data_IF_879021482795
#
_entry.id   IF_879021482795
#
_cell.length_a   1.000
_cell.length_b   1.000
_cell.length_c   1.000
_cell.angle_alpha   90.00
_cell.angle_beta   90.00
_cell.angle_gamma   90.00
#
_symmetry.space_group_name_H-M   'P 1'
#
loop_
_entity.id
_entity.type
_entity.pdbx_description
1 polymer ?
#
# COMPACT_ATOMS: atom_id res chain seq x y z
N UNK A 1 -1.05 -8.72 -1.83
CA UNK A 1 0.14 -8.99 -1.29
C UNK A 1 0.06 -9.87 -0.02
N UNK A 2 0.28 -10.82 -0.61
CA UNK A 2 0.37 -12.21 -0.12
C UNK A 2 1.63 -13.11 0.46
N UNK A 3 3.01 -11.68 0.67
CA UNK A 3 4.22 -12.52 1.14
C UNK A 3 4.42 -12.66 2.63
N UNK A 4 3.38 -11.87 3.50
CA UNK A 4 3.96 -11.73 4.77
C UNK A 4 3.11 -13.58 5.00
N UNK A 5 3.40 -14.03 6.11
CA UNK A 5 2.95 -15.34 6.99
C UNK A 5 2.80 -15.00 8.61
N UNK A 6 1.27 -14.63 8.89
CA UNK A 6 0.10 -15.07 8.57
C UNK A 6 -0.03 -13.81 7.38
N UNK A 7 -0.70 -13.46 6.45
CA UNK A 7 -0.97 -12.78 5.56
C UNK A 7 -2.06 -11.45 6.43
N UNK A 8 -1.51 -10.37 6.06
CA UNK A 8 -2.36 -9.18 6.76
C UNK A 8 -3.39 -8.57 5.69
N UNK A 9 -4.66 -8.86 5.78
CA UNK A 9 -6.04 -8.07 5.60
C UNK A 9 -6.12 -6.71 5.42
N UNK A 10 -6.57 -5.54 4.83
CA UNK A 10 -6.86 -4.49 4.98
C UNK A 10 -7.91 -4.77 5.98
N UNK A 11 -7.87 -3.51 7.14
CA UNK A 11 -8.91 -3.16 7.88
C UNK A 11 -10.38 -2.42 7.30
N UNK A 12 -9.90 -2.33 6.26
CA UNK A 12 -11.64 -1.64 5.25
C UNK A 12 -11.06 -2.35 3.52
N UNK A 13 -12.07 -3.41 4.17
CA UNK A 13 -12.08 -4.49 2.25
C UNK A 13 -12.60 -3.29 1.61
N UNK A 14 -13.26 -2.00 1.28
CA UNK A 14 -13.26 -0.83 0.75
C UNK A 14 -11.83 -0.18 -0.02
N UNK A 15 -11.28 -0.36 1.03
CA UNK A 15 -9.89 0.32 0.33
C UNK A 15 -9.10 -1.22 -0.73
N UNK A 16 -9.76 -2.12 -1.19
CA UNK A 16 -9.00 -3.40 -1.92
C UNK A 16 -8.62 -2.47 -3.48
N UNK A 17 -9.83 -1.28 -3.87
CA UNK A 17 -9.52 -0.85 -5.30
C UNK A 17 -8.29 -0.10 -5.40
N UNK A 18 -7.96 0.63 -4.15
CA UNK A 18 -7.58 1.46 -4.00
C UNK A 18 -5.66 0.48 -4.24
N UNK A 19 -5.45 -0.49 -2.90
CA UNK A 19 -4.51 -1.39 -3.31
C UNK A 19 -3.93 -1.79 -4.89
N UNK A 20 -5.29 -2.41 -5.47
CA UNK A 20 -5.38 -2.58 -6.51
C UNK A 20 -4.87 -1.95 -7.91
N UNK A 21 -5.53 -0.45 -7.64
CA UNK A 21 -4.79 1.09 -8.47
C UNK A 21 -2.91 1.21 -8.30
N UNK A 22 -2.92 1.20 -7.02
CA UNK A 22 -1.25 0.93 -6.74
C UNK A 22 -0.50 0.26 -7.11
N UNK A 23 -0.67 -1.10 -7.30
CA UNK A 23 -0.20 -2.15 -8.09
C UNK A 23 -0.50 -1.85 -9.08
N UNK A 24 -1.04 -1.54 -10.14
CA UNK A 24 -1.26 -1.89 -11.39
C UNK A 24 -1.03 -0.41 -12.48
N UNK A 25 -0.99 0.77 -11.85
CA UNK A 25 -1.62 1.87 -12.22
C UNK A 25 0.09 2.82 -12.40
N UNK A 26 0.38 3.02 -10.46
CA UNK A 26 1.47 3.02 -9.98
C UNK A 26 2.97 2.87 -10.77
N UNK A 27 2.68 1.12 -11.06
CA UNK A 27 4.35 0.07 -10.82
C UNK A 27 4.27 0.62 -12.91
N UNK A 28 3.55 1.48 -13.44
CA UNK A 28 3.89 1.45 -15.04
C UNK A 28 4.83 3.32 -14.78
N UNK A 29 5.72 2.65 -15.93
CA UNK A 29 7.04 3.59 -16.28
C UNK A 29 6.51 5.36 -16.48
N UNK A 30 5.45 5.30 -17.26
CA UNK A 30 4.83 6.40 -17.15
C UNK A 30 3.92 7.21 -16.66
N UNK A 31 3.98 6.51 -15.48
CA UNK A 31 3.42 7.48 -14.42
C UNK A 31 3.40 8.71 -13.87
N UNK A 32 2.50 9.27 -14.25
CA UNK A 32 2.45 10.89 -13.99
C UNK A 32 1.90 11.66 -12.44
N UNK A 33 1.60 10.62 -11.62
CA UNK A 33 1.68 11.44 -10.46
C UNK A 33 0.37 11.92 -10.31
N UNK A 34 -1.07 11.65 -10.73
CA UNK A 34 -1.88 12.36 -10.84
C UNK A 34 -2.49 12.40 -9.01
N UNK A 35 -3.02 13.63 -8.76
CA UNK A 35 -3.56 13.70 -7.35
C UNK A 35 -4.80 12.58 -6.83
N UNK A 36 -5.25 12.23 -7.76
CA UNK A 36 -5.59 11.04 -7.42
C UNK A 36 -4.74 9.59 -6.58
N UNK A 37 -3.52 9.24 -7.04
CA UNK A 37 -2.41 8.85 -6.54
C UNK A 37 -1.93 9.36 -4.89
N UNK A 38 -1.97 10.47 -4.95
CA UNK A 38 -1.80 11.27 -3.42
C UNK A 38 -3.11 10.64 -2.50
N UNK A 39 -4.38 10.89 -2.89
CA UNK A 39 -4.91 10.74 -2.44
C UNK A 39 -5.33 9.10 -1.77
N UNK A 40 -5.29 8.11 -3.02
CA UNK A 40 -5.35 6.68 -2.25
C UNK A 40 -4.11 6.41 -1.53
N UNK A 41 -3.06 6.87 -1.70
CA UNK A 41 -1.81 6.91 -1.10
C UNK A 41 -2.01 7.24 0.42
N UNK A 42 -2.48 8.43 0.74
CA UNK A 42 -3.34 8.66 2.29
C UNK A 42 -4.30 7.59 2.76
N UNK A 43 -4.97 7.92 2.37
CA UNK A 43 -6.05 6.94 3.07
C UNK A 43 -5.70 5.56 3.54
N UNK A 44 -5.13 4.71 2.30
CA UNK A 44 -4.30 3.35 2.13
C UNK A 44 -3.30 3.18 3.63
N UNK A 45 -2.53 5.18 3.64
CA UNK A 45 -1.84 4.71 4.79
C UNK A 45 -2.25 4.99 6.13
N UNK A 46 -3.03 5.61 6.30
CA UNK A 46 -4.06 5.76 7.38
C UNK A 46 -4.75 4.41 7.93
N UNK A 47 -4.85 3.29 7.11
CA UNK A 47 -5.47 1.91 7.59
C UNK A 47 -4.77 1.27 8.31
N UNK A 48 -5.21 0.34 9.12
CA UNK A 48 -4.63 -0.08 10.08
C UNK A 48 -4.20 -1.38 9.66
N UNK A 49 -4.42 -1.62 8.31
CA UNK A 49 -3.81 -3.13 7.88
C UNK A 49 -2.93 -2.60 7.39
N UNK A 50 -2.42 -1.51 6.57
CA UNK A 50 -1.32 -1.02 5.71
C UNK A 50 -0.43 -0.59 7.33
N UNK A 51 -0.62 0.04 7.93
CA UNK A 51 0.46 0.53 9.44
C UNK A 51 0.40 -1.39 10.12
N UNK A 52 -0.04 -2.17 9.98
CA UNK A 52 0.67 -3.19 10.68
C UNK A 52 1.84 -3.94 9.48
N UNK A 53 1.08 -4.05 8.50
CA UNK A 53 1.69 -4.59 7.43
C UNK A 53 3.45 -3.88 7.43
N UNK A 54 3.34 -2.53 7.50
CA UNK A 54 4.39 -2.02 7.39
C UNK A 54 5.09 -1.80 8.91
N UNK A 55 4.47 -2.29 10.14
CA UNK A 55 5.68 -2.14 11.25
C UNK A 55 6.11 -4.08 10.87
N UNK A 56 5.72 -4.81 9.97
CA UNK A 56 6.11 -6.32 9.78
C UNK A 56 7.46 -5.72 8.63
N UNK A 57 7.81 -4.23 8.46
CA UNK A 57 8.59 -4.42 6.97
C UNK A 57 9.87 -4.56 7.09
N UNK A 58 10.07 -5.44 8.13
CA UNK A 58 11.54 -5.91 8.58
C UNK A 58 11.76 -7.55 8.02
N UNK A 59 10.20 -7.54 7.47
CA UNK A 59 10.28 -9.43 6.63
C UNK A 59 10.18 -9.34 5.03
N UNK A 60 10.43 -7.89 4.81
CA UNK A 60 10.60 -7.54 3.34
C UNK A 60 11.58 -6.45 3.07
N UNK A 61 11.94 -5.99 1.63
CA UNK A 61 12.43 -5.14 1.74
C UNK A 61 11.81 -3.58 1.45
N UNK A 62 11.79 -2.73 2.32
CA UNK A 62 11.30 -1.50 2.15
C UNK A 62 12.58 -0.38 2.33
N UNK A 63 12.47 0.35 1.60
CA UNK A 63 13.09 1.80 1.81
C UNK A 63 13.15 2.40 2.96
N UNK A 64 14.15 2.95 3.45
CA UNK A 64 14.63 3.69 5.16
C UNK A 64 13.65 4.76 5.10
N UNK A 65 13.24 5.43 3.81
CA UNK A 65 12.62 7.06 3.82
C UNK A 65 11.38 6.57 3.95
N UNK A 66 10.31 5.32 3.79
CA UNK A 66 9.11 5.17 4.14
C UNK A 66 8.66 6.15 5.65
N UNK A 67 8.55 6.72 5.86
CA UNK A 67 8.02 7.47 7.42
C UNK A 67 6.69 7.98 7.15
#
# INVERSE_FOLDING_TARGET
MSTLTPPIALENPAHQFRVDYIQDVASQKTFDYPEEFYDHTQILWQDRGIQACYDRANEYQLIDCAK
#
